data_IF_350976817397
#
_entry.id   IF_350976817397
#
_cell.length_a   1.000
_cell.length_b   1.000
_cell.length_c   1.000
_cell.angle_alpha   90.00
_cell.angle_beta   90.00
_cell.angle_gamma   90.00
#
_symmetry.space_group_name_H-M   'P 1'
#
loop_
_entity.id
_entity.type
_entity.pdbx_description
1 polymer ?
#
# COMPACT_ATOMS: atom_id res chain seq x y z
N UNK A 1 -12.38 -8.63 23.30
CA UNK A 1 -11.23 -7.31 23.81
C UNK A 1 -10.32 -7.57 22.10
N UNK A 2 -10.59 -8.64 21.56
CA UNK A 2 -9.43 -9.03 20.58
C UNK A 2 -9.77 -8.09 19.16
N UNK A 3 -11.11 -8.43 19.02
CA UNK A 3 -11.86 -8.10 17.58
C UNK A 3 -11.92 -6.46 17.56
N UNK A 4 -12.36 -5.91 19.06
CA UNK A 4 -12.33 -4.64 18.89
C UNK A 4 -10.97 -3.85 18.84
N UNK A 5 -10.14 -4.48 19.36
CA UNK A 5 -8.45 -3.85 19.28
C UNK A 5 -8.41 -4.21 17.46
N UNK A 6 -8.96 -5.12 16.64
CA UNK A 6 -8.65 -5.41 15.38
C UNK A 6 -9.45 -4.20 14.56
N UNK A 7 -10.57 -4.04 14.95
CA UNK A 7 -11.25 -2.82 14.46
C UNK A 7 -11.10 -1.66 14.66
N UNK A 8 -10.20 -1.18 15.69
CA UNK A 8 -9.85 -0.05 16.17
C UNK A 8 -8.32 0.26 15.01
N UNK A 9 -7.85 -0.52 14.89
CA UNK A 9 -7.10 -0.66 14.04
C UNK A 9 -6.96 -0.42 12.79
N UNK A 10 -7.67 -1.58 12.19
CA UNK A 10 -7.89 -1.97 11.06
C UNK A 10 -8.98 -0.62 10.27
N UNK A 11 -9.91 0.17 11.08
CA UNK A 11 -10.36 1.12 10.86
C UNK A 11 -9.73 2.28 10.97
N UNK A 12 -8.91 2.47 11.56
CA UNK A 12 -7.84 3.67 11.84
C UNK A 12 -6.54 3.67 10.26
N UNK A 13 -6.02 2.71 10.48
CA UNK A 13 -4.95 2.37 9.42
C UNK A 13 -5.34 2.62 7.90
N UNK A 14 -6.43 1.36 7.80
CA UNK A 14 -7.33 1.40 6.44
C UNK A 14 -8.17 2.76 5.92
N UNK A 15 -8.04 3.72 6.93
CA UNK A 15 -8.86 4.70 6.49
C UNK A 15 -8.84 6.05 6.58
N UNK A 16 -7.15 6.17 7.11
CA UNK A 16 -5.88 6.79 6.77
C UNK A 16 -5.02 6.58 5.05
N UNK A 17 -4.88 5.20 5.03
CA UNK A 17 -4.05 4.64 3.67
C UNK A 17 -5.30 4.66 2.36
N UNK A 18 -6.68 4.97 2.84
CA UNK A 18 -7.44 5.19 1.78
C UNK A 18 -7.94 6.51 1.52
N UNK A 19 -7.31 7.32 2.34
CA UNK A 19 -6.97 8.81 2.10
C UNK A 19 -6.04 9.33 1.12
N UNK A 20 -5.17 8.83 1.50
CA UNK A 20 -3.74 8.76 0.89
C UNK A 20 -3.56 8.25 -0.71
N UNK A 21 -4.74 7.36 -0.69
CA UNK A 21 -5.17 6.26 -1.78
C UNK A 21 -6.10 7.47 -2.85
N UNK A 22 -7.09 8.27 -2.20
CA UNK A 22 -7.59 9.36 -2.84
C UNK A 22 -7.20 10.79 -3.11
N UNK A 23 -6.18 10.93 -2.18
CA UNK A 23 -5.39 12.32 -2.61
C UNK A 23 -4.86 11.98 -4.28
N UNK A 24 -4.39 10.60 -4.21
CA UNK A 24 -3.67 10.71 -5.50
C UNK A 24 -4.45 10.09 -6.66
N UNK A 25 -5.25 9.66 -6.43
CA UNK A 25 -6.64 8.83 -7.08
C UNK A 25 -7.40 10.46 -8.07
N UNK A 26 -7.79 11.49 -7.09
CA UNK A 26 -8.87 12.06 -7.24
C UNK A 26 -8.96 13.12 -6.65
N UNK A 27 -7.47 13.57 -6.38
CA UNK A 27 -6.67 15.00 -5.56
C UNK A 27 -7.65 15.21 -4.41
N UNK A 28 -8.54 14.55 -3.52
CA UNK A 28 -9.39 14.49 -2.68
C UNK A 28 -8.60 15.24 -1.55
N UNK A 29 -8.88 16.13 -0.81
CA UNK A 29 -8.17 16.90 0.62
C UNK A 29 -7.16 17.56 0.78
N UNK A 30 -6.77 17.82 -0.93
CA UNK A 30 -5.56 19.17 -1.70
C UNK A 30 -4.47 17.98 -1.44
N UNK A 31 -4.98 16.74 -2.04
CA UNK A 31 -3.55 16.36 -2.98
C UNK A 31 -3.20 16.14 -4.04
N UNK A 32 -2.21 15.26 -4.73
CA UNK A 32 -1.83 16.13 -5.98
C UNK A 32 -2.73 15.62 -7.12
N UNK A 33 -3.65 15.14 -7.07
CA UNK A 33 -4.39 14.10 -8.08
C UNK A 33 -3.58 13.55 -9.05
N UNK A 34 -4.24 12.89 -10.10
CA UNK A 34 -3.93 11.85 -10.81
C UNK A 34 -2.80 12.43 -11.47
N UNK A 35 -2.63 13.89 -12.18
CA UNK A 35 -1.51 14.49 -13.12
C UNK A 35 -0.42 14.50 -12.00
N UNK A 36 -0.58 15.24 -10.28
CA UNK A 36 0.61 15.17 -10.16
C UNK A 36 1.45 14.04 -9.47
N UNK A 37 0.44 13.13 -9.10
CA UNK A 37 0.96 11.51 -8.76
C UNK A 37 2.09 10.92 -10.35
N UNK A 38 1.35 11.29 -11.10
CA UNK A 38 1.76 10.95 -12.44
C UNK A 38 3.76 11.57 -12.82
N UNK A 39 3.39 13.02 -12.34
CA UNK A 39 4.47 13.92 -11.91
C UNK A 39 5.85 12.78 -11.19
N UNK A 40 5.19 12.21 -9.82
CA UNK A 40 6.33 11.96 -8.80
C UNK A 40 6.27 10.46 -9.59
N UNK A 41 5.57 9.95 -10.01
CA UNK A 41 6.07 8.56 -10.71
C UNK A 41 7.01 8.88 -12.05
N UNK A 42 6.94 10.10 -12.64
CA UNK A 42 8.13 10.34 -13.79
C UNK A 42 9.48 10.64 -12.70
N UNK A 43 9.18 11.70 -11.88
CA UNK A 43 10.66 11.49 -11.31
C UNK A 43 11.30 10.67 -10.59
N UNK A 44 10.38 9.03 -10.42
CA UNK A 44 11.05 8.33 -9.78
C UNK A 44 11.35 7.28 -10.90
N UNK A 45 11.62 7.55 -12.16
CA UNK A 45 11.53 6.62 -13.16
C UNK A 45 10.92 5.57 -13.50
N UNK A 46 9.74 5.37 -12.54
CA UNK A 46 8.59 4.74 -12.90
C UNK A 46 7.85 4.51 -14.35
N UNK A 47 8.19 3.60 -15.06
CA UNK A 47 7.61 3.99 -16.69
C UNK A 47 6.62 2.34 -16.84
N UNK A 48 5.24 2.84 -17.51
CA UNK A 48 5.40 4.21 -18.02
C UNK A 48 4.16 4.78 -16.49
N UNK A 49 4.64 5.90 -16.62
CA UNK A 49 4.21 7.06 -15.19
C UNK A 49 2.76 6.75 -14.79
N UNK A 50 2.01 6.87 -15.79
CA UNK A 50 0.27 6.83 -15.50
C UNK A 50 0.01 5.43 -14.88
N UNK A 51 0.60 4.33 -15.41
CA UNK A 51 0.16 3.07 -14.90
C UNK A 51 0.45 2.78 -13.61
N UNK A 52 1.95 3.54 -13.42
CA UNK A 52 2.08 3.61 -11.91
C UNK A 52 2.02 4.69 -10.97
N UNK A 53 1.52 5.36 -11.33
CA UNK A 53 0.57 6.60 -10.33
C UNK A 53 -1.32 6.13 -10.20
N UNK A 54 -1.90 4.83 -11.12
CA UNK A 54 -2.85 3.88 -10.72
C UNK A 54 -2.70 3.24 -10.12
N UNK A 55 -1.77 2.21 -10.45
CA UNK A 55 -1.47 1.14 -9.60
C UNK A 55 -1.13 1.33 -7.88
N UNK A 56 -0.16 2.58 -7.97
CA UNK A 56 -0.13 3.26 -6.34
C UNK A 56 -1.31 3.51 -5.60
N UNK A 57 -2.16 4.79 -6.38
CA UNK A 57 -3.02 5.46 -6.05
C UNK A 57 -4.35 4.25 -5.55
N UNK A 58 -4.45 3.24 -6.33
CA UNK A 58 -5.35 2.19 -6.20
C UNK A 58 -4.78 1.10 -5.12
N UNK A 59 -3.61 0.60 -5.16
CA UNK A 59 -3.65 -0.09 -3.96
C UNK A 59 -3.37 0.65 -2.59
N UNK A 60 -3.44 2.07 -2.31
CA UNK A 60 -3.46 2.58 -0.99
C UNK A 60 -4.85 3.04 -0.67
N UNK A 61 -5.91 2.97 -1.74
CA UNK A 61 -7.09 3.26 -1.51
C UNK A 61 -7.99 2.31 -1.50
N UNK A 62 -7.94 1.16 -2.48
CA UNK A 62 -8.73 0.12 -2.03
C UNK A 62 -8.47 -0.77 -1.20
N UNK A 63 -6.90 -0.97 -0.91
CA UNK A 63 -6.24 -1.91 -0.11
C UNK A 63 -6.56 -1.45 1.33
N UNK A 64 -6.88 0.26 1.57
CA UNK A 64 -6.99 0.91 2.98
C UNK A 64 -8.99 0.50 2.95
N UNK A 65 -9.76 0.75 2.23
CA UNK A 65 -10.75 0.32 1.87
C UNK A 65 -11.13 -0.98 2.61
N UNK A 66 -10.88 -1.88 2.05
CA UNK A 66 -10.72 -3.41 1.81
C UNK A 66 -10.57 -3.98 3.60
N UNK A 67 -9.16 -3.13 3.95
CA UNK A 67 -8.94 -3.07 5.43
C UNK A 67 -9.71 -2.83 6.47
N UNK A 68 -9.98 -1.27 5.94
CA UNK A 68 -11.22 -0.63 6.97
C UNK A 68 -12.31 -1.56 7.13
N UNK A 69 -12.86 -1.36 6.00
CA UNK A 69 -14.11 -2.77 6.47
C UNK A 69 -13.69 -4.32 6.95
N UNK A 70 -12.88 -4.78 6.60
CA UNK A 70 -12.55 -6.24 6.78
C UNK A 70 -13.45 -6.62 5.49
N UNK A 71 -13.04 -6.58 4.46
CA UNK A 71 -13.66 -7.41 3.09
C UNK A 71 -12.66 -7.77 2.33
N UNK A 72 -12.82 -8.95 1.57
CA UNK A 72 -12.46 -10.00 1.01
C UNK A 72 -10.09 -9.84 1.58
N UNK A 73 -10.64 -10.39 2.75
CA UNK A 73 -8.74 -10.54 3.49
C UNK A 73 -8.46 -11.64 2.98
N UNK A 74 -7.15 -11.59 2.66
CA UNK A 74 -6.16 -10.53 3.32
C UNK A 74 -5.81 -9.69 2.07
N UNK A 75 -6.93 -9.54 0.76
CA UNK A 75 -6.16 -9.10 -0.12
C UNK A 75 -6.07 -6.85 0.10
N UNK A 76 -6.82 -6.78 0.85
CA UNK A 76 -6.77 -4.99 2.01
C UNK A 76 -5.24 -5.05 2.55
N UNK A 77 -4.58 -5.63 3.17
CA UNK A 77 -3.59 -5.96 4.02
C UNK A 77 -2.49 -6.01 2.41
N UNK A 78 -2.59 -6.89 1.78
CA UNK A 78 -1.73 -7.24 0.74
C UNK A 78 -1.36 -5.90 -0.13
N UNK A 79 -2.30 -5.33 -0.52
CA UNK A 79 -2.45 -3.53 -1.38
C UNK A 79 -1.29 -2.85 -0.30
N UNK A 80 -1.87 -2.73 0.94
CA UNK A 80 -1.25 -1.70 1.41
C UNK A 80 0.35 -2.01 1.49
N UNK A 81 0.79 -3.25 1.98
CA UNK A 81 2.34 -3.88 2.19
C UNK A 81 2.95 -3.38 0.57
N UNK A 82 2.59 -3.73 -0.71
CA UNK A 82 2.95 -2.96 -1.37
C UNK A 82 2.88 -1.99 -1.89
N UNK A 83 1.98 -1.46 -1.69
CA UNK A 83 2.04 0.33 -1.86
C UNK A 83 3.39 1.00 -0.66
N UNK A 84 3.58 0.23 0.30
CA UNK A 84 4.35 0.71 1.30
C UNK A 84 5.75 0.17 0.91
N UNK A 85 6.08 -0.84 0.43
CA UNK A 85 7.14 -1.23 0.18
C UNK A 85 7.63 -0.65 -1.28
N UNK A 86 7.26 -0.53 -1.83
CA UNK A 86 7.71 0.67 -3.38
C UNK A 86 7.83 1.59 -2.59
N UNK A 87 6.85 2.63 -1.65
CA UNK A 87 7.78 4.23 -1.05
C UNK A 87 8.70 3.91 -0.34
N UNK A 88 8.87 3.09 0.55
CA UNK A 88 10.07 2.33 1.28
C UNK A 88 10.79 2.62 0.49
N UNK A 89 11.16 2.24 -1.11
CA UNK A 89 12.21 1.54 -1.33
C UNK A 89 12.61 2.75 -2.56
N UNK A 90 11.74 3.65 -3.32
CA UNK A 90 11.91 4.63 -4.48
C UNK A 90 11.59 5.66 -3.40
N UNK A 91 11.12 6.07 -2.78
CA UNK A 91 10.98 7.33 -1.50
C UNK A 91 11.79 7.81 -0.94
N UNK A 92 12.06 6.63 -0.10
CA UNK A 92 12.35 6.38 1.25
C UNK A 92 14.02 6.40 1.46
N UNK A 93 14.33 5.45 0.66
CA UNK A 93 15.90 4.45 1.05
C UNK A 93 16.88 5.20 1.68
N UNK A 94 17.19 6.04 0.74
CA UNK A 94 18.64 6.93 1.16
C UNK A 94 18.44 8.18 2.01
N UNK A 95 17.28 8.01 3.28
CA UNK A 95 16.71 9.12 4.23
C UNK A 95 17.02 8.51 5.53
N UNK A 96 17.39 8.69 6.48
CA UNK A 96 17.57 8.20 7.87
C UNK A 96 15.82 8.13 7.83
N UNK A 97 15.62 6.98 8.98
CA UNK A 97 14.39 6.37 9.89
C UNK A 97 13.18 7.34 9.37
N UNK A 98 13.60 7.98 10.19
CA UNK A 98 12.90 9.25 10.91
C UNK A 98 11.78 9.91 10.08
N UNK A 99 10.32 10.23 10.19
CA UNK A 99 9.30 10.70 9.24
C UNK A 99 9.76 12.51 9.26
N UNK A 100 10.42 12.88 10.09
CA UNK A 100 10.72 14.34 10.06
C UNK A 100 12.14 14.75 9.30
N UNK A 101 13.23 13.18 8.62
CA UNK A 101 13.93 13.67 7.99
C UNK A 101 13.35 13.04 6.68
N UNK A 102 11.74 13.09 6.38
CA UNK A 102 11.92 12.41 5.41
C UNK A 102 11.89 10.48 4.84
N UNK A 103 12.22 9.90 6.31
CA UNK A 103 12.64 8.36 6.23
C UNK A 103 11.18 7.61 6.16
N UNK A 104 11.86 6.46 5.94
CA UNK A 104 10.37 5.56 5.66
C UNK A 104 9.70 5.09 7.39
N UNK A 105 9.87 5.59 8.48
CA UNK A 105 8.75 5.64 9.57
C UNK A 105 7.42 4.90 9.41
N UNK A 106 7.11 5.67 8.89
CA UNK A 106 5.46 5.52 8.37
C UNK A 106 5.24 4.96 7.40
N UNK A 107 5.83 4.61 6.45
CA UNK A 107 5.46 3.27 5.49
C UNK A 107 5.96 1.88 5.98
N UNK A 108 7.21 1.76 7.19
CA UNK A 108 7.32 0.63 7.56
C UNK A 108 6.70 0.26 8.99
N UNK A 109 5.83 1.54 9.58
CA UNK A 109 4.85 1.41 10.77
C UNK A 109 3.57 0.45 9.80
N UNK A 110 3.03 1.19 8.53
CA UNK A 110 2.69 0.40 8.03
C UNK A 110 2.37 -0.56 7.02
N UNK A 111 3.56 -0.90 7.09
CA UNK A 111 3.82 -2.48 6.78
C UNK A 111 3.61 -3.50 7.84
N UNK A 112 3.91 -2.94 9.26
CA UNK A 112 3.51 -3.89 10.67
C UNK A 112 2.62 -3.89 10.27
N UNK A 113 1.48 -3.12 10.44
CA UNK A 113 0.28 -2.85 10.83
C UNK A 113 -0.37 -3.91 10.00
N UNK A 114 -0.16 -3.96 8.43
CA UNK A 114 -0.82 -4.58 7.81
C UNK A 114 -0.46 -6.03 7.67
N UNK A 115 0.36 -6.34 8.03
CA UNK A 115 1.16 -8.02 8.45
C UNK A 115 0.76 -8.53 9.62
N UNK A 116 0.08 -7.59 10.57
CA UNK A 116 -0.51 -7.84 11.82
C UNK A 116 -2.19 -8.51 11.63
N UNK A 117 -2.55 -7.54 10.71
CA UNK A 117 -3.66 -7.54 10.24
C UNK A 117 -4.00 -8.98 9.40
N UNK A 118 -3.26 -8.74 8.23
CA UNK A 118 -3.05 -10.14 7.64
C UNK A 118 -2.87 -11.99 8.20
N UNK A 119 -2.14 -11.67 9.41
CA UNK A 119 -1.80 -12.85 10.16
C UNK A 119 -3.42 -12.84 10.96
N UNK A 120 -3.79 -12.23 11.82
CA UNK A 120 -5.04 -12.02 12.56
C UNK A 120 -6.20 -12.14 12.55
N UNK A 121 -5.94 -12.45 10.60
CA UNK A 121 -7.92 -12.03 10.68
C UNK A 121 -8.69 -10.87 10.63
N UNK A 122 -9.62 -11.16 9.52
CA UNK A 122 -10.46 -10.00 9.44
C UNK A 122 -11.46 -9.11 10.91
N UNK A 123 -11.30 -10.71 11.94
CA UNK A 123 -12.56 -10.13 12.69
C UNK A 123 -13.54 -9.85 13.18
N UNK A 124 -14.02 -10.22 14.16
CA UNK A 124 -15.96 -10.52 14.41
C UNK A 124 -16.82 -9.24 13.64
N UNK A 125 -16.22 -8.28 13.58
CA UNK A 125 -17.15 -7.13 13.34
C UNK A 125 -16.37 -6.63 11.93
N UNK A 126 -16.38 -7.91 11.19
CA UNK A 126 -15.48 -7.32 9.26
C UNK A 126 -17.10 -7.67 8.55
N UNK A 127 -17.34 -6.90 7.24
CA UNK A 127 -17.80 -7.23 6.02
C UNK A 127 -17.79 -9.02 5.75
N UNK A 128 -16.00 -9.48 5.93
CA UNK A 128 -15.82 -10.80 5.39
C UNK A 128 -17.16 -11.61 6.37
N UNK A 129 -17.07 -11.58 7.73
CA UNK A 129 -17.97 -12.20 8.79
C UNK A 129 -19.27 -12.16 8.55
N UNK A 130 -19.74 -10.84 8.52
CA UNK A 130 -21.11 -10.63 7.78
C UNK A 130 -21.54 -11.21 6.92
N UNK A 131 -21.12 -11.56 5.73
CA UNK A 131 -21.31 -12.18 4.28
C UNK A 131 -20.80 -12.88 4.25
N UNK A 132 -20.23 -13.76 5.14
CA UNK A 132 -19.57 -15.29 4.88
C UNK A 132 -18.18 -15.72 3.73
N UNK A 133 -17.84 -14.51 3.65
CA UNK A 133 -16.79 -14.96 2.86
C UNK A 133 -15.58 -15.03 3.27
N UNK A 134 -15.01 -15.94 2.82
CA UNK A 134 -13.59 -16.60 3.28
C UNK A 134 -12.90 -16.75 1.96
N UNK A 135 -11.71 -16.15 1.86
CA UNK A 135 -10.54 -16.59 0.83
C UNK A 135 -9.78 -18.01 1.13
N UNK A 136 -9.47 -18.37 0.38
CA UNK A 136 -8.68 -19.84 0.98
C UNK A 136 -7.34 -19.08 1.53
N UNK A 137 -6.65 -19.91 2.18
CA UNK A 137 -5.59 -19.76 3.44
C UNK A 137 -4.01 -19.00 2.18
N UNK A 138 -3.83 -19.87 0.97
CA UNK A 138 -3.19 -19.27 0.50
C UNK A 138 -2.51 -18.07 -0.02
N UNK A 139 -4.27 -17.36 0.20
CA UNK A 139 -4.43 -16.18 -0.68
C UNK A 139 -2.77 -15.60 -0.33
N UNK A 140 -3.06 -15.40 1.47
CA UNK A 140 -2.16 -14.87 2.46
C UNK A 140 -0.84 -14.28 1.63
N UNK A 141 -0.13 -15.92 2.24
CA UNK A 141 1.48 -16.13 1.46
C UNK A 141 1.94 -16.16 0.71
N UNK A 142 0.89 -16.22 -0.84
CA UNK A 142 1.52 -16.46 -2.09
C UNK A 142 1.25 -14.73 -2.64
N UNK A 143 0.03 -14.06 -2.18
CA UNK A 143 -0.57 -12.74 -2.36
C UNK A 143 0.97 -11.70 -2.24
N UNK A 144 1.08 -12.43 -0.61
CA UNK A 144 2.68 -11.29 -0.30
C UNK A 144 3.89 -11.59 -1.27
N UNK A 145 4.24 -13.03 -1.73
CA UNK A 145 5.49 -13.17 -2.39
C UNK A 145 5.25 -12.40 -3.73
N UNK A 146 3.89 -12.53 -4.32
CA UNK A 146 3.72 -11.93 -5.53
C UNK A 146 3.74 -10.41 -5.33
N UNK A 147 3.29 -9.97 -4.13
CA UNK A 147 3.26 -7.88 -4.17
C UNK A 147 5.06 -7.71 -3.96
N UNK A 148 5.40 -8.64 -3.43
CA UNK A 148 7.08 -8.47 -3.45
C UNK A 148 8.10 -7.98 -4.26
N UNK A 149 7.67 -9.46 -5.10
CA UNK A 149 8.51 -9.61 -6.05
C UNK A 149 8.01 -8.59 -6.94
N UNK A 150 7.03 -8.64 -7.19
CA UNK A 150 6.01 -7.17 -8.37
C UNK A 150 7.08 -5.91 -7.95
N UNK A 151 6.82 -5.38 -6.85
CA UNK A 151 7.79 -4.33 -6.55
C UNK A 151 9.05 -4.32 -6.34
N UNK A 152 10.04 -5.77 -6.25
CA UNK A 152 11.43 -6.07 -6.24
C UNK A 152 11.59 -6.10 -8.27
N UNK A 153 10.84 -6.18 -8.99
CA UNK A 153 11.01 -6.15 -10.28
C UNK A 153 10.90 -4.93 -11.16
N UNK A 154 9.89 -4.36 -10.50
CA UNK A 154 9.68 -2.47 -10.48
C UNK A 154 10.38 -1.84 -10.39
N UNK A 155 11.40 -2.10 -9.08
CA UNK A 155 11.87 -1.32 -8.96
C UNK A 155 13.80 -1.52 -9.83
N UNK A 156 14.01 -2.52 -10.06
CA UNK A 156 15.22 -2.95 -10.60
C UNK A 156 15.18 -2.44 -12.47
N UNK A 157 13.53 -2.55 -12.83
CA UNK A 157 13.33 -1.84 -13.79
C UNK A 157 13.88 -0.34 -14.18
N UNK A 158 13.54 0.35 -13.21
CA UNK A 158 13.01 1.87 -13.08
C UNK A 158 14.91 2.55 -12.78
N UNK A 159 15.62 1.21 -11.61
CA UNK A 159 17.07 1.58 -11.87
C UNK A 159 17.90 1.21 -13.29
N UNK A 160 17.46 0.40 -13.90
CA UNK A 160 18.29 -0.02 -15.40
C UNK A 160 18.12 1.32 -16.15
N UNK A 161 16.50 1.49 -16.16
CA UNK A 161 16.12 2.55 -17.30
C UNK A 161 16.80 4.25 -16.06
N UNK A 162 17.28 4.52 -15.71
CA UNK A 162 17.89 5.48 -14.93
C UNK A 162 19.67 5.53 -15.28
N UNK A 163 20.06 4.22 -15.61
CA UNK A 163 21.49 4.18 -16.07
C UNK A 163 21.80 4.76 -17.14
N UNK A 164 20.21 3.72 -18.08
CA UNK A 164 20.63 3.99 -19.44
C UNK A 164 20.11 5.48 -20.42
N UNK A 165 19.56 6.59 -19.17
CA UNK A 165 19.28 7.55 -19.60
C UNK A 165 20.66 8.62 -19.50
N UNK A 166 21.60 8.04 -18.60
CA UNK A 166 22.73 8.69 -17.80
C UNK A 166 24.05 8.57 -18.81
N UNK A 167 23.69 7.67 -19.39
CA UNK A 167 24.84 7.42 -20.58
C UNK A 167 24.89 8.26 -22.23
#
# INVERSE_FOLDING_TARGET
MKDLSQLVLRGTAGTLLAGHGSQKLFGWFGGPGPEGTRGMMEALNLKPAERWALVGGASEFGGGVLTALGLLHPVGPLGIIGAMAMATRKVHWDKPIWVTAGGAELPVTNIAIALSLMLSGPGRYSLDRLFGIRLPGWVGPVGLVVALAAVAKAVQESEEQAQEEGE
#
